data_IF_429828550355
#
_entry.id   IF_429828550355
#
_cell.length_a   1.000
_cell.length_b   1.000
_cell.length_c   1.000
_cell.angle_alpha   90.00
_cell.angle_beta   90.00
_cell.angle_gamma   90.00
#
_symmetry.space_group_name_H-M   'P 1'
#
loop_
_entity.id
_entity.type
_entity.pdbx_description
1 polymer ?
#
# COMPACT_ATOMS: atom_id res chain seq x y z
N UNK A 1 16.02 -19.33 -9.72
CA UNK A 1 14.92 -18.71 -9.40
C UNK A 1 15.00 -17.72 -8.91
N UNK A 2 14.33 -16.41 -9.81
CA UNK A 2 14.98 -15.13 -9.48
C UNK A 2 14.38 -14.43 -7.99
N UNK A 3 14.88 -13.00 -7.52
CA UNK A 3 14.81 -12.44 -6.32
C UNK A 3 13.05 -12.18 -6.39
N UNK A 4 12.61 -11.75 -7.54
CA UNK A 4 10.69 -11.53 -7.36
C UNK A 4 10.14 -13.39 -7.30
N UNK A 5 10.27 -13.69 -8.26
CA UNK A 5 9.97 -15.55 -8.01
C UNK A 5 10.17 -16.15 -6.34
N UNK A 6 10.93 -15.47 -5.72
CA UNK A 6 11.18 -15.97 -4.61
C UNK A 6 10.21 -15.13 -3.88
N UNK A 7 10.10 -14.23 -3.53
CA UNK A 7 9.13 -13.13 -2.97
C UNK A 7 7.61 -13.80 -3.27
N UNK A 8 7.41 -13.98 -4.61
CA UNK A 8 6.12 -14.60 -4.76
C UNK A 8 5.88 -15.92 -4.45
N UNK A 9 6.64 -16.91 -4.10
CA UNK A 9 6.60 -18.09 -3.28
C UNK A 9 6.10 -17.85 -2.44
N UNK A 10 6.51 -16.80 -1.02
CA UNK A 10 6.02 -16.50 -0.09
C UNK A 10 4.81 -15.79 0.23
N UNK A 11 4.60 -15.45 -0.61
CA UNK A 11 2.64 -14.74 -0.74
C UNK A 11 2.08 -15.91 -0.88
N UNK A 12 0.97 -15.52 0.02
CA UNK A 12 -0.36 -15.65 -0.15
C UNK A 12 -1.22 -15.28 -1.44
N UNK A 13 -2.40 -15.60 -1.68
CA UNK A 13 -3.33 -14.61 -2.50
C UNK A 13 -3.58 -13.93 -2.47
N UNK A 14 -3.91 -13.43 -1.28
CA UNK A 14 -4.78 -12.28 -0.68
C UNK A 14 -3.69 -10.94 -0.66
N UNK A 15 -2.40 -11.62 -0.09
CA UNK A 15 -0.73 -10.62 -0.68
C UNK A 15 -0.78 -10.00 -2.06
N UNK A 16 -1.02 -11.24 -2.84
CA UNK A 16 -0.64 -10.85 -4.46
C UNK A 16 -1.47 -9.97 -4.62
N UNK A 17 -3.10 -10.31 -4.13
CA UNK A 17 -3.79 -9.62 -4.78
C UNK A 17 -3.95 -7.47 -4.72
N UNK A 18 -3.85 -7.78 -3.08
CA UNK A 18 -2.98 -6.19 -2.62
C UNK A 18 -2.17 -5.53 -3.06
N UNK A 19 -0.93 -6.19 -3.39
CA UNK A 19 0.04 -5.99 -4.86
C UNK A 19 -0.81 -5.22 -5.76
N UNK A 20 -1.77 -5.33 -6.36
CA UNK A 20 -3.00 -5.21 -7.21
C UNK A 20 -3.69 -4.25 -7.10
N UNK A 21 -3.67 -3.61 -5.87
CA UNK A 21 -4.51 -2.58 -5.18
C UNK A 21 -3.58 -1.51 -4.95
N UNK A 22 -4.27 -0.33 -5.28
CA UNK A 22 -4.17 1.21 -5.27
C UNK A 22 -5.33 1.90 -4.35
N UNK A 23 -4.83 2.96 -3.47
CA UNK A 23 -5.77 3.74 -2.84
C UNK A 23 -5.65 4.87 -2.61
N UNK A 24 -6.51 6.17 -2.82
CA UNK A 24 -6.02 7.54 -2.62
C UNK A 24 -5.65 8.00 -1.16
N UNK A 25 -4.51 8.34 -0.93
CA UNK A 25 -4.61 9.21 0.11
C UNK A 25 -4.76 10.80 0.30
N UNK A 26 -4.87 11.38 1.41
CA UNK A 26 -6.08 12.43 1.61
C UNK A 26 -5.25 14.03 1.33
N UNK A 27 -4.15 14.04 0.54
CA UNK A 27 -3.55 15.49 0.09
C UNK A 27 -4.11 15.94 -1.10
N UNK A 28 -4.30 15.28 -2.01
CA UNK A 28 -4.93 16.02 -3.30
C UNK A 28 -6.34 14.60 -3.06
N UNK A 29 -7.45 15.55 -3.84
CA UNK A 29 -8.53 15.08 -4.25
C UNK A 29 -8.98 15.38 -5.64
N UNK A 30 -8.72 14.47 -6.26
CA UNK A 30 -9.28 14.40 -8.05
C UNK A 30 -10.19 13.32 -8.33
N UNK A 31 -11.35 12.78 -7.40
CA UNK A 31 -12.71 12.19 -7.21
C UNK A 31 -12.98 12.11 -6.03
N UNK A 32 -14.07 11.63 -5.79
CA UNK A 32 -15.05 11.38 -4.63
C UNK A 32 -14.35 10.47 -3.69
N UNK A 33 -14.39 11.44 -2.49
CA UNK A 33 -13.40 10.74 -1.13
C UNK A 33 -14.00 9.85 -0.46
N UNK A 34 -13.77 8.73 -0.50
CA UNK A 34 -13.63 7.18 0.39
C UNK A 34 -12.72 7.54 1.64
N UNK A 35 -14.03 7.76 2.42
CA UNK A 35 -13.74 7.65 3.73
C UNK A 35 -13.15 6.46 4.31
N UNK A 36 -11.78 6.85 4.83
CA UNK A 36 -10.93 5.77 5.64
C UNK A 36 -9.82 5.93 6.36
N UNK A 37 -9.45 4.70 6.82
CA UNK A 37 -8.29 4.86 7.27
C UNK A 37 -7.50 3.34 6.56
N UNK A 38 -6.18 3.93 5.72
CA UNK A 38 -5.26 2.64 4.80
C UNK A 38 -4.63 2.00 6.08
N UNK A 39 -4.03 2.23 7.16
CA UNK A 39 -3.06 1.60 7.85
C UNK A 39 -2.96 0.48 8.23
N UNK A 40 -4.17 -0.12 8.91
CA UNK A 40 -4.32 -1.39 9.00
C UNK A 40 -4.34 -2.48 7.31
N UNK A 41 -4.43 -1.70 6.71
CA UNK A 41 -5.05 -2.31 5.01
C UNK A 41 -3.24 -2.65 4.61
N UNK A 42 -2.37 -1.44 5.08
CA UNK A 42 -1.00 -1.61 4.37
C UNK A 42 -0.41 -2.42 5.61
N UNK A 43 -0.51 -2.32 6.54
CA UNK A 43 0.17 -3.50 7.36
C UNK A 43 -0.34 -5.42 7.23
N UNK A 44 -1.56 -5.31 6.90
CA UNK A 44 -2.17 -6.57 6.35
C UNK A 44 -1.72 -7.01 4.64
N UNK A 45 -0.84 -6.27 4.21
CA UNK A 45 -0.70 -6.41 2.69
C UNK A 45 -1.70 -6.51 2.15
N UNK A 46 -2.88 -5.64 2.38
CA UNK A 46 -3.77 -5.42 1.50
C UNK A 46 -4.22 -4.57 0.53
N UNK A 47 -2.79 -3.47 0.58
CA UNK A 47 -2.81 -2.58 -0.49
C UNK A 47 -1.58 -2.38 -0.58
N UNK A 48 -0.68 -2.67 -2.18
CA UNK A 48 0.22 -2.03 -2.72
C UNK A 48 0.96 -0.97 -2.51
N UNK A 49 0.17 -0.32 -3.43
CA UNK A 49 0.43 1.52 -3.60
C UNK A 49 -0.56 2.58 -2.99
N UNK A 50 -0.22 3.55 -2.61
CA UNK A 50 -1.19 5.08 -2.49
C UNK A 50 -1.10 6.00 -3.49
N UNK A 51 -1.63 6.63 -3.60
CA UNK A 51 -1.51 7.69 -4.84
C UNK A 51 -2.08 8.80 -4.19
N UNK A 52 -1.92 10.14 -4.29
CA UNK A 52 -2.11 11.85 -3.53
C UNK A 52 -1.35 11.84 -2.29
N UNK A 53 -0.67 11.47 -2.02
CA UNK A 53 0.64 11.19 -0.62
C UNK A 53 1.60 12.52 -1.38
N UNK A 54 1.46 13.91 -0.58
CA UNK A 54 2.54 14.42 -1.12
C UNK A 54 3.49 14.33 0.23
N UNK A 55 4.60 14.84 0.25
CA UNK A 55 5.85 14.80 0.91
C UNK A 55 6.72 13.89 1.80
N UNK A 56 8.10 14.39 1.87
CA UNK A 56 8.65 12.98 2.61
C UNK A 56 8.40 12.41 3.74
N UNK A 57 7.81 13.01 5.02
CA UNK A 57 7.48 13.33 5.82
C UNK A 57 6.29 12.01 6.51
N UNK A 58 5.17 12.51 5.34
CA UNK A 58 4.06 11.33 5.64
C UNK A 58 4.09 9.93 4.48
N UNK A 59 5.55 10.21 3.57
CA UNK A 59 5.41 9.08 2.69
C UNK A 59 6.14 8.20 3.76
N UNK A 60 7.36 8.67 4.54
CA UNK A 60 7.76 7.91 5.75
C UNK A 60 7.31 7.44 6.73
N UNK A 61 6.23 7.68 7.06
CA UNK A 61 5.36 7.69 7.64
C UNK A 61 4.73 5.94 7.40
N UNK A 62 3.94 6.48 6.35
CA UNK A 62 3.67 5.30 5.34
C UNK A 62 3.89 3.89 5.26
N UNK A 63 5.04 4.74 4.67
CA UNK A 63 6.35 3.15 4.62
C UNK A 63 6.87 2.15 5.49
N UNK A 64 6.86 3.24 6.87
CA UNK A 64 7.25 2.27 8.07
C UNK A 64 6.32 1.45 8.56
N UNK A 65 5.09 1.60 7.94
CA UNK A 65 3.18 0.71 8.15
C UNK A 65 4.18 -0.71 7.35
N UNK A 66 4.82 -0.58 6.45
CA UNK A 66 4.57 -1.48 5.11
C UNK A 66 6.07 -2.13 5.37
N UNK A 67 7.40 -1.51 5.79
CA UNK A 67 8.71 -2.22 6.22
C UNK A 67 9.13 -2.92 7.74
N UNK A 68 8.00 -2.09 8.69
CA UNK A 68 8.18 -2.08 10.26
C UNK A 68 7.18 -3.21 10.86
#
# INVERSE_FOLDING_TARGET
MNRIEKLMAHMTLVEKLGQLTMTAAGHAVTGPVIAGDSTEAIRSGAIGNLLNLVGAGPVREMQRLAVE
#
